data_IF_419221799864
#
_entry.id   IF_419221799864
#
_cell.length_a   1.000
_cell.length_b   1.000
_cell.length_c   1.000
_cell.angle_alpha   90.00
_cell.angle_beta   90.00
_cell.angle_gamma   90.00
#
_symmetry.space_group_name_H-M   'P 1'
#
loop_
_entity.id
_entity.type
_entity.pdbx_description
1 polymer ?
#
# COMPACT_ATOMS: atom_id res chain seq x y z
N UNK A 1 13.28 29.03 30.21
CA UNK A 1 13.55 29.84 29.42
C UNK A 1 14.16 28.96 27.99
N UNK A 2 14.26 28.09 27.74
CA UNK A 2 14.56 27.06 26.53
C UNK A 2 12.96 26.75 25.93
N UNK A 3 11.81 26.44 26.77
CA UNK A 3 10.70 25.84 26.62
C UNK A 3 9.43 27.36 25.72
N UNK A 4 10.18 28.59 26.64
CA UNK A 4 9.44 29.77 25.82
C UNK A 4 9.86 30.24 24.55
N UNK A 5 11.43 30.01 24.12
CA UNK A 5 11.52 30.15 22.97
C UNK A 5 11.07 28.95 22.12
N UNK A 6 11.42 27.86 22.04
CA UNK A 6 10.41 26.83 21.65
C UNK A 6 8.86 27.37 20.82
N UNK A 7 7.99 27.35 22.27
CA UNK A 7 7.10 27.33 21.87
C UNK A 7 6.58 28.91 20.93
N UNK A 8 7.30 30.16 21.44
CA UNK A 8 7.49 31.10 20.31
C UNK A 8 7.89 31.17 19.21
N UNK A 9 8.74 30.47 18.54
CA UNK A 9 8.95 30.25 17.14
C UNK A 9 8.84 28.71 16.58
N UNK A 10 8.28 28.01 17.33
CA UNK A 10 7.85 26.73 16.84
C UNK A 10 6.04 26.65 17.52
N UNK A 11 5.58 27.30 17.62
CA UNK A 11 3.70 26.74 18.21
C UNK A 11 3.37 25.99 17.63
N UNK A 12 3.29 25.19 18.90
CA UNK A 12 2.43 23.76 17.91
C UNK A 12 1.00 23.69 17.77
N UNK A 13 1.09 23.62 16.09
CA UNK A 13 -0.35 24.00 15.50
C UNK A 13 -1.58 22.67 15.73
N UNK A 14 -2.72 22.38 16.36
CA UNK A 14 -3.73 21.45 16.50
C UNK A 14 -3.46 21.19 14.64
N UNK A 15 -3.24 20.30 14.07
CA UNK A 15 -3.68 20.01 12.63
C UNK A 15 -4.97 18.92 12.76
N UNK A 16 -6.33 19.49 12.29
CA UNK A 16 -6.86 18.44 12.02
C UNK A 16 -6.80 17.10 10.92
N UNK A 17 -6.56 15.99 11.56
CA UNK A 17 -6.04 15.04 10.66
C UNK A 17 -7.06 14.61 10.37
N UNK A 18 -7.73 14.12 9.08
CA UNK A 18 -8.82 13.87 8.46
C UNK A 18 -8.36 12.34 8.07
N UNK A 19 -8.79 11.46 9.12
CA UNK A 19 -8.76 9.82 9.57
C UNK A 19 -10.03 9.11 8.52
N UNK A 20 -9.87 9.99 7.56
CA UNK A 20 -10.77 9.09 6.36
C UNK A 20 -9.98 7.66 6.09
N UNK A 21 -10.53 6.52 7.04
CA UNK A 21 -9.79 4.91 6.34
C UNK A 21 -10.05 5.04 5.26
N UNK A 22 -9.39 4.95 3.85
CA UNK A 22 -9.78 4.90 2.98
C UNK A 22 -10.09 3.46 3.04
N UNK A 23 -10.90 2.00 3.08
CA UNK A 23 -10.77 1.15 2.87
C UNK A 23 -10.59 0.83 1.61
N UNK A 24 -9.08 0.08 1.98
CA UNK A 24 -8.63 -0.50 1.07
C UNK A 24 -9.08 -1.92 0.28
N UNK A 25 -10.78 -1.84 -0.19
CA UNK A 25 -11.29 -3.24 -0.50
C UNK A 25 -10.70 -4.20 -1.28
N UNK A 26 -9.23 -3.83 -1.97
CA UNK A 26 -8.76 -5.07 -2.49
C UNK A 26 -7.80 -5.87 -1.75
N UNK A 27 -7.80 -5.35 -0.22
CA UNK A 27 -6.24 -6.26 0.61
C UNK A 27 -7.66 -7.09 1.31
N UNK A 28 -7.00 -8.46 1.15
CA UNK A 28 -8.02 -9.39 2.01
C UNK A 28 -7.36 -10.01 3.39
N UNK A 29 -7.10 -10.74 4.24
CA UNK A 29 -7.00 -11.31 5.50
C UNK A 29 -5.59 -11.82 4.82
N UNK A 30 -6.25 -12.89 3.60
CA UNK A 30 -4.96 -13.80 3.31
C UNK A 30 -4.00 -13.08 2.47
N UNK A 31 -3.66 -11.73 1.88
CA UNK A 31 -2.71 -10.90 1.40
C UNK A 31 -1.87 -10.44 2.71
N UNK A 32 -2.29 -10.44 3.98
CA UNK A 32 -2.30 -9.64 4.91
C UNK A 32 -0.92 -10.55 5.75
N UNK A 33 -1.57 -11.65 6.19
CA UNK A 33 -1.23 -12.90 6.55
C UNK A 33 0.21 -13.41 5.71
N UNK A 34 0.40 -13.50 4.06
CA UNK A 34 1.26 -13.50 3.42
C UNK A 34 2.41 -12.47 3.45
N UNK A 35 1.55 -11.06 3.27
CA UNK A 35 2.68 -9.78 3.81
C UNK A 35 3.88 -10.25 4.97
N UNK A 36 2.96 -10.35 5.90
CA UNK A 36 3.89 -11.28 7.25
C UNK A 36 4.85 -11.65 6.95
N UNK A 37 4.58 -12.84 6.24
CA UNK A 37 5.43 -14.11 5.99
C UNK A 37 6.41 -13.69 5.04
N UNK A 38 5.94 -12.64 4.40
CA UNK A 38 7.50 -11.64 3.27
C UNK A 38 8.48 -11.07 4.02
N UNK A 39 7.78 -10.91 5.01
CA UNK A 39 8.64 -9.57 6.23
C UNK A 39 9.53 -10.48 6.52
N UNK A 40 9.35 -11.68 7.46
CA UNK A 40 9.99 -12.63 8.18
C UNK A 40 10.88 -13.10 7.06
N UNK A 41 10.32 -14.01 6.06
CA UNK A 41 11.52 -14.58 4.85
C UNK A 41 12.42 -13.59 4.84
N UNK A 42 12.35 -12.21 4.32
CA UNK A 42 13.54 -11.04 4.00
C UNK A 42 13.71 -10.97 5.17
N UNK A 43 14.13 -11.12 5.99
CA UNK A 43 14.72 -11.11 7.21
C UNK A 43 15.88 -12.43 7.37
N UNK A 44 15.14 -13.63 7.57
CA UNK A 44 16.08 -14.68 7.43
C UNK A 44 16.92 -14.58 6.19
N UNK A 45 16.79 -14.57 4.77
CA UNK A 45 17.40 -14.58 3.74
C UNK A 45 18.50 -13.37 3.70
N UNK A 46 18.84 -12.56 4.53
CA UNK A 46 19.42 -11.15 4.57
C UNK A 46 20.54 -12.37 5.51
N UNK A 47 20.57 -13.15 6.38
CA UNK A 47 21.25 -13.87 7.29
C UNK A 47 21.55 -15.47 6.71
N UNK A 48 20.85 -15.95 5.93
CA UNK A 48 21.05 -17.05 5.51
C UNK A 48 22.17 -17.25 3.91
N UNK A 49 22.71 -18.21 4.08
CA UNK A 49 23.54 -18.46 3.15
C UNK A 49 23.56 -19.59 2.08
N UNK A 50 22.02 -20.26 2.98
CA UNK A 50 21.64 -21.26 1.97
C UNK A 50 20.80 -21.02 0.86
N UNK A 51 21.64 -21.45 -0.75
CA UNK A 51 21.01 -20.71 -1.79
C UNK A 51 19.47 -21.54 -2.54
N UNK A 52 18.59 -22.49 -1.79
CA UNK A 52 17.72 -23.16 -2.04
C UNK A 52 16.62 -21.98 -1.53
N UNK A 53 16.63 -21.63 0.28
CA UNK A 53 16.06 -20.69 0.54
C UNK A 53 16.19 -19.34 -0.27
N UNK A 54 17.17 -19.10 -0.89
CA UNK A 54 16.90 -17.21 -1.56
C UNK A 54 16.41 -17.67 -3.07
N UNK A 55 15.97 -18.88 -3.52
CA UNK A 55 15.07 -19.10 -4.69
C UNK A 55 13.59 -19.54 -4.33
N UNK A 56 13.48 -19.84 -3.31
CA UNK A 56 12.03 -20.00 -2.95
C UNK A 56 11.20 -19.05 -2.11
N UNK A 57 12.69 -17.92 -1.58
CA UNK A 57 11.53 -16.58 -1.31
C UNK A 57 11.87 -15.78 -2.19
N UNK A 58 12.73 -15.80 -3.55
CA UNK A 58 12.54 -14.73 -4.83
C UNK A 58 11.07 -15.58 -5.95
N UNK A 59 10.75 -16.73 -5.69
CA UNK A 59 9.65 -17.37 -6.31
C UNK A 59 8.65 -17.16 -5.55
N UNK A 60 8.29 -17.06 -3.59
CA UNK A 60 6.99 -16.63 -3.56
C UNK A 60 6.93 -15.24 -3.42
N UNK A 61 8.09 -14.41 -3.25
CA UNK A 61 8.02 -12.79 -3.66
C UNK A 61 7.15 -12.22 -4.99
N UNK A 62 7.57 -13.14 -6.10
CA UNK A 62 6.81 -13.56 -7.41
C UNK A 62 5.40 -13.80 -7.43
N UNK A 63 4.98 -14.50 -6.66
CA UNK A 63 4.04 -15.20 -6.52
C UNK A 63 2.47 -14.15 -5.81
N UNK A 64 3.48 -13.81 -4.87
CA UNK A 64 2.72 -12.42 -3.92
C UNK A 64 2.95 -11.10 -5.08
N UNK A 65 3.88 -10.64 -5.58
CA UNK A 65 3.36 -9.82 -6.48
C UNK A 65 2.26 -9.97 -7.61
N UNK A 66 2.49 -11.18 -7.76
CA UNK A 66 0.84 -11.48 -9.33
C UNK A 66 -0.20 -11.09 -8.62
N UNK A 67 -0.37 -12.03 -7.12
CA UNK A 67 -1.45 -11.88 -5.97
C UNK A 67 -2.26 -10.66 -6.08
N UNK A 68 -1.21 -9.50 -5.80
CA UNK A 68 -1.68 -8.23 -5.17
C UNK A 68 -1.52 -7.40 -6.63
N UNK A 69 -1.29 -7.63 -7.74
CA UNK A 69 -2.18 -7.42 -9.16
C UNK A 69 -3.26 -7.66 -9.64
N UNK A 70 -3.39 -9.40 -9.21
CA UNK A 70 -4.82 -10.06 -9.55
C UNK A 70 -5.83 -9.35 -8.71
N UNK A 71 -5.46 -9.17 -7.38
CA UNK A 71 -6.38 -8.25 -6.65
C UNK A 71 -6.92 -7.26 -6.43
N UNK A 72 -6.18 -6.01 -6.66
CA UNK A 72 -5.71 -4.92 -7.59
C UNK A 72 -7.35 -4.31 -8.69
N UNK A 73 -6.77 -5.60 -9.75
CA UNK A 73 -7.44 -5.61 -11.23
C UNK A 73 -8.82 -5.97 -10.84
N UNK A 74 -9.25 -6.89 -9.82
CA UNK A 74 -10.35 -7.59 -9.75
C UNK A 74 -11.03 -6.38 -9.28
N UNK A 75 -10.90 -5.52 -8.02
CA UNK A 75 -11.60 -4.60 -7.45
C UNK A 75 -11.85 -2.94 -8.47
N UNK A 76 -10.73 -3.18 -9.18
CA UNK A 76 -10.70 -1.97 -9.95
C UNK A 76 -12.12 -2.51 -11.70
N UNK A 77 -12.26 -4.11 -11.89
CA UNK A 77 -12.65 -4.55 -12.95
C UNK A 77 -14.27 -4.17 -12.23
N UNK A 78 -14.59 -4.53 -10.92
CA UNK A 78 -15.80 -4.89 -10.26
C UNK A 78 -16.26 -2.82 -10.54
N UNK A 79 -15.31 -2.09 -9.72
CA UNK A 79 -16.04 -1.40 -10.09
C UNK A 79 -16.14 -0.54 -11.21
N UNK A 80 -15.66 -0.72 -12.20
CA UNK A 80 -15.86 -0.19 -13.41
C UNK A 80 -17.58 -1.06 -13.82
N UNK A 81 -17.36 -1.94 -13.85
CA UNK A 81 -18.34 -2.80 -13.79
C UNK A 81 -20.18 -2.66 -13.67
N UNK A 82 -19.80 -2.00 -12.11
CA UNK A 82 -20.88 -1.67 -11.64
C UNK A 82 -20.86 -0.03 -11.87
N UNK A 83 -20.32 0.83 -12.46
CA UNK A 83 -20.63 1.63 -12.72
C UNK A 83 -21.66 2.15 -13.51
N UNK A 84 -22.54 3.28 -13.88
CA UNK A 84 -23.68 3.72 -14.68
C UNK A 84 -23.07 4.51 -15.94
N UNK A 85 -21.69 5.20 -15.55
CA UNK A 85 -20.93 5.54 -16.60
C UNK A 85 -19.53 5.04 -16.85
N UNK A 86 -19.55 4.01 -17.53
CA UNK A 86 -17.86 3.27 -17.30
C UNK A 86 -16.43 4.65 -18.01
N UNK A 87 -17.17 4.94 -18.73
CA UNK A 87 -15.94 6.44 -19.42
C UNK A 87 -15.42 7.50 -18.19
N UNK A 88 -16.49 7.69 -17.44
CA UNK A 88 -16.32 9.10 -16.70
C UNK A 88 -15.37 7.75 -14.87
N UNK A 89 -15.90 6.95 -14.85
CA UNK A 89 -15.52 6.27 -13.44
C UNK A 89 -14.16 6.18 -13.98
N UNK A 90 -13.46 5.34 -15.20
CA UNK A 90 -12.17 4.92 -15.55
C UNK A 90 -11.13 6.44 -15.48
N UNK A 91 -12.18 7.40 -16.12
CA UNK A 91 -11.08 8.56 -16.05
C UNK A 91 -10.65 8.62 -14.82
N UNK A 92 -12.03 8.90 -13.86
CA UNK A 92 -11.87 9.51 -12.36
C UNK A 92 -10.46 8.22 -11.42
N UNK A 93 -10.49 7.08 -12.18
CA UNK A 93 -9.61 6.21 -11.22
C UNK A 93 -7.97 6.68 -12.05
N UNK A 94 -7.98 6.97 -12.98
CA UNK A 94 -7.13 7.26 -13.92
C UNK A 94 -6.42 8.93 -13.23
N UNK A 95 -7.23 9.62 -13.12
CA UNK A 95 -6.72 10.91 -12.35
C UNK A 95 -6.46 10.85 -10.76
N UNK A 96 -7.17 9.98 -10.04
CA UNK A 96 -6.83 9.15 -8.40
C UNK A 96 -5.69 8.58 -8.71
N UNK A 97 -4.83 7.86 -9.71
CA UNK A 97 -3.58 7.21 -9.58
C UNK A 97 -2.44 8.45 -10.21
N UNK A 98 -2.74 9.25 -10.82
CA UNK A 98 -1.52 10.36 -11.02
C UNK A 98 -1.52 11.03 -9.90
N UNK A 99 -2.50 11.73 -9.55
CA UNK A 99 -2.43 12.64 -8.21
C UNK A 99 -1.59 12.01 -7.12
N UNK A 100 -1.44 10.63 -6.57
CA UNK A 100 -0.94 9.95 -5.33
C UNK A 100 0.17 9.78 -6.07
N UNK A 101 0.90 9.83 -6.96
CA UNK A 101 2.52 9.81 -7.68
C UNK A 101 2.60 11.01 -7.55
N UNK A 102 2.10 12.58 -7.50
CA UNK A 102 2.94 13.89 -7.39
C UNK A 102 2.86 14.12 -5.79
N UNK A 103 2.69 13.41 -4.86
CA UNK A 103 2.45 13.65 -3.64
C UNK A 103 3.78 13.13 -3.01
N UNK A 104 4.18 12.18 -3.27
CA UNK A 104 5.66 11.60 -3.10
C UNK A 104 6.93 12.08 -3.32
#
# INVERSE_FOLDING_TARGET
IFLFHVNVHCPIKNVKVNNQIKKNNWITPGILKSREKLKFYSEIVKSTNNTEFKEFFKTYRKIYRKVIQAAKRYETNKFLTQSKNFSKSAWTLINNTKNKNSQK
#
